data_IF_581295506038
#
_entry.id   IF_581295506038
#
_cell.length_a   1.000
_cell.length_b   1.000
_cell.length_c   1.000
_cell.angle_alpha   90.00
_cell.angle_beta   90.00
_cell.angle_gamma   90.00
#
_symmetry.space_group_name_H-M   'P 1'
#
loop_
_entity.id
_entity.type
_entity.pdbx_description
1 polymer ?
#
# COMPACT_ATOMS: atom_id res chain seq x y z
N UNK A 1 36.58 -15.63 -15.04
CA UNK A 1 36.60 -14.55 -15.12
C UNK A 1 35.56 -13.63 -14.58
N UNK A 2 35.88 -12.88 -13.04
CA UNK A 2 34.77 -12.46 -12.84
C UNK A 2 33.83 -11.27 -13.49
N UNK A 3 32.54 -11.52 -13.22
CA UNK A 3 31.76 -10.31 -13.61
C UNK A 3 30.06 -10.78 -13.05
N UNK A 4 29.78 -11.25 -12.14
CA UNK A 4 28.51 -11.18 -11.31
C UNK A 4 28.76 -9.86 -10.38
N UNK A 5 28.15 -9.14 -10.55
CA UNK A 5 27.66 -7.63 -9.82
C UNK A 5 26.68 -8.83 -8.77
N UNK A 6 27.71 -8.93 -7.47
CA UNK A 6 26.90 -8.96 -6.80
C UNK A 6 26.12 -7.66 -6.37
N UNK A 7 24.85 -8.09 -6.34
CA UNK A 7 24.38 -7.00 -5.68
C UNK A 7 24.23 -6.62 -4.05
N UNK A 8 24.87 -5.70 -4.13
CA UNK A 8 25.50 -5.27 -2.48
C UNK A 8 23.74 -5.04 -1.97
N UNK A 9 24.11 -5.67 -0.41
CA UNK A 9 22.82 -5.69 0.01
C UNK A 9 22.08 -4.30 0.35
N UNK A 10 22.92 -3.22 0.24
CA UNK A 10 22.25 -2.06 0.29
C UNK A 10 21.36 -1.69 -1.07
N UNK A 11 21.80 -1.76 -2.11
CA UNK A 11 20.87 -2.05 -2.92
C UNK A 11 18.97 -2.90 -3.28
N UNK A 12 19.45 -3.65 -2.42
CA UNK A 12 17.96 -4.50 -2.49
C UNK A 12 17.57 -4.11 -1.20
N UNK A 13 18.13 -3.94 -0.32
CA UNK A 13 17.38 -2.89 0.74
C UNK A 13 16.72 -1.28 0.20
N UNK A 14 17.47 -0.52 -0.56
CA UNK A 14 16.81 0.28 -1.32
C UNK A 14 15.64 0.16 -2.12
N UNK A 15 15.98 -0.91 -2.67
CA UNK A 15 14.81 -0.77 -3.81
C UNK A 15 13.18 -1.66 -2.64
N UNK A 16 13.91 -2.67 -1.82
CA UNK A 16 12.86 -2.72 -1.35
C UNK A 16 11.79 -2.05 -0.24
N UNK A 17 12.72 -1.14 0.32
CA UNK A 17 12.12 0.44 0.97
C UNK A 17 11.30 1.06 -0.36
N UNK A 18 11.34 1.05 -1.74
CA UNK A 18 11.01 2.19 -2.43
C UNK A 18 9.59 1.66 -2.56
N UNK A 19 10.05 0.43 -2.93
CA UNK A 19 8.15 -0.40 -2.66
C UNK A 19 7.25 -0.20 -2.00
N UNK A 20 8.05 -0.29 -0.27
CA UNK A 20 7.24 -0.56 0.38
C UNK A 20 6.76 0.86 0.96
N UNK A 21 7.28 2.04 0.76
CA UNK A 21 7.17 3.44 0.48
C UNK A 21 5.94 3.97 -0.42
N UNK A 22 5.86 3.50 -1.54
CA UNK A 22 5.04 3.61 -2.96
C UNK A 22 3.53 2.85 -2.58
N UNK A 23 3.58 1.43 -2.05
CA UNK A 23 2.93 1.01 -1.57
C UNK A 23 2.04 1.74 -0.29
N UNK A 24 2.88 1.96 0.76
CA UNK A 24 2.47 2.68 2.28
C UNK A 24 1.21 4.13 1.26
N UNK A 25 2.39 4.60 0.68
CA UNK A 25 1.99 5.92 -0.03
C UNK A 25 0.28 5.93 -1.46
N UNK A 26 0.30 5.25 -2.15
CA UNK A 26 -0.86 4.52 -3.00
C UNK A 26 -1.87 3.79 -2.16
N UNK A 27 -1.85 3.24 -0.74
CA UNK A 27 -2.63 3.18 -0.25
C UNK A 27 -3.10 4.11 0.85
N UNK A 28 -2.36 5.22 1.12
CA UNK A 28 -3.16 6.70 1.83
C UNK A 28 -3.80 7.23 0.69
N UNK A 29 -3.21 7.50 -0.13
CA UNK A 29 -4.45 7.90 -1.46
C UNK A 29 -5.52 7.38 -2.01
N UNK A 30 -5.68 6.24 -1.78
CA UNK A 30 -6.93 5.50 -1.87
C UNK A 30 -7.74 5.65 -0.37
N UNK A 31 -7.25 5.41 0.84
CA UNK A 31 -8.22 5.81 2.04
C UNK A 31 -8.35 7.32 1.92
N UNK A 32 -7.51 8.00 1.99
CA UNK A 32 -8.33 10.01 1.64
C UNK A 32 -8.92 10.48 0.41
N UNK A 33 -8.93 9.83 -0.92
CA UNK A 33 -10.16 9.47 -1.47
C UNK A 33 -11.39 8.74 -1.69
N UNK A 34 -11.55 7.86 -0.92
CA UNK A 34 -12.39 7.26 -0.36
C UNK A 34 -13.35 7.73 0.93
N UNK A 35 -12.37 8.39 1.76
CA UNK A 35 -12.96 8.80 3.07
C UNK A 35 -13.80 9.91 2.10
N UNK A 36 -13.32 11.34 1.01
CA UNK A 36 -13.12 12.16 0.56
C UNK A 36 -14.92 11.81 -0.04
N UNK A 37 -14.52 10.59 -0.82
CA UNK A 37 -16.32 10.52 -1.74
C UNK A 37 -17.05 10.05 -0.63
N UNK A 38 -16.81 9.59 0.56
CA UNK A 38 -18.11 9.39 1.55
C UNK A 38 -18.53 10.71 2.01
N UNK A 39 -17.30 11.83 2.60
CA UNK A 39 -18.14 12.86 3.58
C UNK A 39 -18.40 13.99 2.58
N UNK A 40 -18.17 13.61 1.01
CA UNK A 40 -18.69 14.75 0.06
C UNK A 40 -20.26 14.07 -0.37
N UNK A 41 -20.67 12.75 -0.26
CA UNK A 41 -21.51 12.59 -0.44
C UNK A 41 -22.54 12.93 0.93
N UNK A 42 -22.06 13.20 1.98
CA UNK A 42 -23.21 13.43 3.70
C UNK A 42 -23.14 15.19 3.16
N UNK A 43 -21.64 16.01 2.65
CA UNK A 43 -21.65 17.06 3.00
C UNK A 43 -21.04 17.95 1.90
N UNK A 44 -21.82 17.71 0.45
CA UNK A 44 -21.75 18.37 -0.88
C UNK A 44 -21.02 19.86 -1.24
N UNK A 45 -21.30 21.13 -0.43
CA UNK A 45 -21.24 22.37 -0.26
C UNK A 45 -19.89 22.48 0.50
N UNK A 46 -19.03 21.79 1.02
CA UNK A 46 -17.90 21.92 1.67
C UNK A 46 -16.97 22.05 1.20
N UNK A 47 -16.75 22.97 0.71
CA UNK A 47 -15.42 23.73 -0.22
C UNK A 47 -14.10 23.77 1.20
N UNK A 48 -14.12 23.82 2.40
CA UNK A 48 -13.33 23.32 3.33
C UNK A 48 -12.41 22.00 3.38
N UNK A 49 -12.99 21.15 3.04
CA UNK A 49 -12.80 19.83 3.02
C UNK A 49 -12.00 19.42 1.70
N UNK A 50 -12.54 20.01 0.20
CA UNK A 50 -11.54 19.73 -0.59
C UNK A 50 -10.72 20.49 -0.73
N UNK A 51 -10.28 21.67 -0.07
CA UNK A 51 -9.17 22.11 0.07
C UNK A 51 -8.13 21.62 0.99
N UNK A 52 -8.49 20.85 2.03
CA UNK A 52 -7.90 20.02 2.97
C UNK A 52 -7.33 18.61 2.23
N UNK A 53 -8.18 17.84 1.48
CA UNK A 53 -8.02 16.74 1.03
C UNK A 53 -7.33 16.72 -0.24
N UNK A 54 -7.33 18.02 -1.12
CA UNK A 54 -6.23 17.90 -1.44
C UNK A 54 -5.45 18.66 -1.71
N UNK A 55 -5.18 19.22 -0.48
CA UNK A 55 -3.91 20.14 0.23
C UNK A 55 -2.54 18.25 0.51
N UNK A 56 -3.83 17.46 1.08
CA UNK A 56 -3.27 16.05 1.64
C UNK A 56 -2.69 15.23 0.10
N UNK A 57 -3.43 15.49 -0.33
CA UNK A 57 -3.02 14.54 -1.59
C UNK A 57 -2.21 15.02 -2.32
N UNK A 58 -1.45 16.53 -2.36
CA UNK A 58 -0.62 17.00 -3.07
C UNK A 58 0.59 16.64 -2.45
N UNK A 59 0.56 16.74 -0.97
CA UNK A 59 1.80 16.39 -0.16
C UNK A 59 2.02 14.98 -0.33
N UNK A 60 1.11 14.22 -0.10
CA UNK A 60 1.44 12.58 -0.81
C UNK A 60 2.17 12.54 -2.10
N UNK A 61 1.94 13.17 -3.29
CA UNK A 61 2.14 13.23 -4.49
C UNK A 61 3.58 13.65 -4.11
N UNK A 62 3.77 14.62 -3.96
CA UNK A 62 5.16 15.73 -3.83
C UNK A 62 5.89 14.27 -2.89
N UNK A 63 5.70 13.90 -1.92
CA UNK A 63 6.12 12.71 -1.46
C UNK A 63 6.77 11.32 -1.97
N UNK A 64 5.75 10.93 -3.20
CA UNK A 64 5.89 10.12 -3.78
C UNK A 64 7.06 10.72 -4.84
N UNK A 65 6.59 11.53 -5.51
CA UNK A 65 7.69 12.29 -6.60
C UNK A 65 9.20 11.98 -6.02
N UNK A 66 9.25 12.79 -5.09
CA UNK A 66 10.58 13.01 -4.33
C UNK A 66 11.45 11.59 -4.06
N UNK A 67 10.72 10.52 -3.61
CA UNK A 67 10.86 9.09 -3.53
C UNK A 67 11.44 8.35 -5.01
N UNK A 68 10.74 8.73 -5.46
CA UNK A 68 11.15 8.20 -7.34
C UNK A 68 11.91 8.59 -7.78
N UNK A 69 12.42 10.34 -7.98
CA UNK A 69 13.37 10.66 -8.13
C UNK A 69 14.49 10.23 -7.58
N UNK A 70 14.71 10.27 -6.40
CA UNK A 70 15.46 9.64 -5.50
C UNK A 70 16.28 7.87 -6.09
N UNK A 71 15.20 7.74 -6.52
CA UNK A 71 15.84 5.87 -6.34
C UNK A 71 15.68 5.67 -7.99
N UNK A 72 15.22 6.46 -9.19
CA UNK A 72 16.08 6.18 -10.47
C UNK A 72 17.26 6.45 -10.80
N UNK A 73 18.47 6.79 -9.71
CA UNK A 73 19.63 6.68 -9.89
C UNK A 73 20.22 4.86 -9.62
N UNK A 74 19.07 4.26 -8.74
CA UNK A 74 19.77 2.50 -8.67
C UNK A 74 19.03 1.68 -9.56
N UNK A 75 17.75 1.92 -10.35
CA UNK A 75 17.29 1.06 -11.38
C UNK A 75 17.87 0.39 -12.35
N UNK A 76 19.12 0.72 -12.73
CA UNK A 76 20.01 0.26 -13.60
C UNK A 76 20.86 -0.93 -13.09
N UNK A 77 20.68 -1.18 -11.80
CA UNK A 77 22.05 -2.33 -10.80
C UNK A 77 20.82 -3.44 -10.31
N UNK A 78 19.51 -3.30 -10.49
CA UNK A 78 18.66 -4.89 -10.08
C UNK A 78 18.38 -5.58 -10.95
N UNK A 79 18.61 -6.98 -10.74
CA UNK A 79 18.55 -8.18 -11.32
C UNK A 79 17.15 -8.32 -11.98
N UNK A 80 17.06 -8.72 -13.24
CA UNK A 80 15.37 -8.90 -13.76
C UNK A 80 14.82 -9.79 -12.29
N UNK A 81 14.91 -11.00 -12.37
CA UNK A 81 14.60 -11.51 -10.72
C UNK A 81 14.48 -11.14 -9.97
N UNK A 82 14.85 -10.13 -9.16
CA UNK A 82 14.22 -8.92 -8.06
C UNK A 82 13.36 -8.34 -8.28
N UNK A 83 13.56 -7.50 -9.47
CA UNK A 83 12.94 -6.81 -10.06
C UNK A 83 11.14 -7.15 -10.05
N UNK A 84 10.94 -8.76 -10.76
CA UNK A 84 9.71 -9.17 -11.37
C UNK A 84 9.20 -10.29 -9.84
N UNK A 85 10.37 -10.62 -9.61
CA UNK A 85 9.31 -12.02 -8.53
C UNK A 85 9.98 -11.65 -7.32
N UNK A 86 10.31 -10.80 -7.13
CA UNK A 86 10.69 -10.14 -5.65
C UNK A 86 11.68 -11.53 -4.78
N UNK A 87 13.04 -12.11 -5.54
CA UNK A 87 13.92 -12.91 -4.98
C UNK A 87 14.86 -11.57 -5.17
N UNK A 88 15.20 -11.87 -3.88
CA UNK A 88 16.21 -10.64 -3.02
C UNK A 88 17.66 -11.84 -2.87
N UNK A 89 19.06 -11.63 -3.59
CA UNK A 89 20.02 -12.36 -2.92
C UNK A 89 20.33 -12.15 -1.01
N UNK A 90 19.81 -11.55 -0.58
CA UNK A 90 20.31 -11.26 0.82
C UNK A 90 18.71 -12.00 1.61
N UNK A 91 19.48 -12.65 2.49
CA UNK A 91 18.52 -13.49 3.20
C UNK A 91 17.80 -12.88 4.00
N UNK A 92 18.00 -11.29 5.10
CA UNK A 92 17.43 -10.49 5.85
C UNK A 92 16.55 -9.89 5.02
N UNK A 93 16.85 -9.11 3.43
CA UNK A 93 15.72 -8.73 2.89
C UNK A 93 14.96 -9.31 2.02
N UNK A 94 15.16 -10.53 1.93
CA UNK A 94 13.94 -11.63 1.29
C UNK A 94 13.02 -12.35 2.91
N UNK A 95 13.70 -12.13 3.75
CA UNK A 95 12.94 -12.16 5.08
C UNK A 95 12.06 -11.75 5.55
N UNK A 96 11.96 -10.24 4.91
CA UNK A 96 11.44 -9.34 5.03
C UNK A 96 10.28 -8.68 4.05
N UNK A 97 10.66 -9.19 3.25
CA UNK A 97 9.99 -8.85 1.70
C UNK A 97 9.09 -10.09 2.18
N UNK A 98 9.29 -11.48 2.71
CA UNK A 98 8.44 -12.63 2.63
C UNK A 98 7.59 -12.21 3.82
N UNK A 99 8.13 -11.71 5.16
CA UNK A 99 6.93 -10.89 5.79
C UNK A 99 6.32 -10.06 5.67
N UNK A 100 6.48 -9.50 4.52
CA UNK A 100 5.67 -7.89 3.94
C UNK A 100 4.19 -8.71 3.43
N UNK A 101 4.41 -9.93 2.54
CA UNK A 101 3.25 -11.20 1.74
C UNK A 101 2.66 -11.35 2.72
N UNK A 102 2.99 -11.73 4.11
CA UNK A 102 2.83 -13.10 5.32
C UNK A 102 1.47 -12.02 5.55
N UNK A 103 1.57 -10.66 6.11
CA UNK A 103 1.16 -9.55 6.85
C UNK A 103 0.03 -9.38 6.00
N UNK A 104 -0.05 -8.82 4.53
CA UNK A 104 -1.15 -8.44 3.79
C UNK A 104 -1.96 -9.63 3.34
N UNK A 105 -1.48 -11.04 3.21
CA UNK A 105 -2.25 -12.25 2.99
C UNK A 105 -2.66 -12.29 4.20
N UNK A 106 -2.35 -12.54 5.58
CA UNK A 106 -3.04 -12.88 6.46
C UNK A 106 -4.55 -12.04 6.79
N UNK A 107 -4.21 -10.80 6.88
CA UNK A 107 -4.85 -9.46 6.51
C UNK A 107 -6.77 -9.81 5.97
N UNK A 108 -5.60 -9.64 4.69
CA UNK A 108 -7.10 -10.56 3.48
C UNK A 108 -7.48 -11.36 4.00
N UNK A 109 -6.89 -12.93 4.21
CA UNK A 109 -7.46 -13.69 4.70
C UNK A 109 -8.22 -13.30 5.97
N UNK A 110 -8.29 -12.79 6.54
CA UNK A 110 -9.10 -12.60 7.71
C UNK A 110 -10.62 -11.37 7.42
N UNK A 111 -10.08 -10.19 6.68
CA UNK A 111 -10.96 -9.40 5.90
C UNK A 111 -11.77 -9.88 4.88
N UNK A 112 -11.69 -10.91 3.97
CA UNK A 112 -12.56 -10.96 2.86
C UNK A 112 -13.51 -11.82 3.09
N UNK A 113 -13.45 -12.64 4.14
CA UNK A 113 -14.51 -13.71 4.62
C UNK A 113 -15.29 -12.80 5.60
N UNK A 114 -15.14 -11.66 6.25
CA UNK A 114 -15.93 -10.89 6.89
C UNK A 114 -16.54 -10.27 6.15
N UNK A 115 -15.66 -9.31 5.52
CA UNK A 115 -17.04 -9.01 4.13
C UNK A 115 -17.76 -9.69 3.32
N UNK A 116 -17.98 -11.07 2.77
CA UNK A 116 -18.27 -12.03 2.38
C UNK A 116 -19.82 -11.94 3.68
N UNK A 117 -19.33 -12.16 4.83
CA UNK A 117 -20.56 -12.94 5.63
C UNK A 117 -20.99 -11.22 5.94
N UNK A 118 -20.78 -10.29 5.72
CA UNK A 118 -21.79 -8.95 6.20
C UNK A 118 -22.36 -8.55 4.82
N UNK A 119 -21.47 -8.96 3.74
CA UNK A 119 -22.56 -8.75 2.31
C UNK A 119 -23.25 -9.63 2.38
N UNK A 120 -23.02 -11.13 2.97
CA UNK A 120 -24.48 -12.18 2.83
C UNK A 120 -26.15 -11.70 3.56
N UNK A 121 -25.01 -11.34 5.38
CA UNK A 121 -26.12 -10.68 6.11
C UNK A 121 -27.21 -9.89 5.34
N UNK A 122 -26.48 -8.81 4.88
CA UNK A 122 -27.40 -7.95 4.31
C UNK A 122 -28.58 -8.59 2.97
N UNK A 123 -27.86 -8.79 1.93
CA UNK A 123 -29.22 -9.30 1.73
C UNK A 123 -29.97 -10.42 2.00
N UNK A 124 -29.71 -10.80 3.11
CA UNK A 124 -30.72 -11.00 4.26
C UNK A 124 -31.97 -9.92 4.42
N UNK A 125 -31.09 -9.40 4.53
CA UNK A 125 -32.17 -7.62 5.34
C UNK A 125 -32.08 -8.00 6.27
N UNK A 126 -31.10 -8.40 7.18
CA UNK A 126 -30.61 -8.31 8.92
C UNK A 126 -29.44 -7.93 9.02
N UNK A 127 -29.60 -6.48 9.68
CA UNK A 127 -28.65 -5.93 10.29
C UNK A 127 -27.25 -5.28 10.09
N UNK A 128 -27.69 -4.74 8.71
CA UNK A 128 -26.38 -3.75 8.14
C UNK A 128 -27.19 -2.39 7.94
N UNK A 129 -26.00 -1.37 8.48
CA UNK A 129 -26.56 -0.09 8.33
C UNK A 129 -26.15 0.30 7.07
N UNK A 130 -27.17 1.12 6.39
CA UNK A 130 -27.50 1.75 5.04
C UNK A 130 -25.87 2.30 4.21
N UNK A 131 -24.69 2.68 5.52
CA UNK A 131 -23.62 2.22 4.40
C UNK A 131 -23.03 1.39 3.50
N UNK A 132 -23.46 0.51 3.93
CA UNK A 132 -22.78 -0.53 2.76
C UNK A 132 -23.56 -0.36 1.91
N UNK A 133 -24.62 -0.23 1.52
CA UNK A 133 -25.35 0.00 0.37
C UNK A 133 -24.94 0.88 -0.36
N UNK A 134 -24.62 2.11 0.58
CA UNK A 134 -23.93 3.43 -0.24
C UNK A 134 -22.83 3.43 -0.95
N UNK A 135 -21.54 2.95 -0.73
CA UNK A 135 -20.45 2.78 -1.25
C UNK A 135 -20.59 1.66 -2.53
N UNK A 136 -20.02 2.33 -3.20
CA UNK A 136 -19.88 2.10 -4.80
C UNK A 136 -19.03 0.79 -4.93
N UNK A 137 -18.94 0.05 -5.74
CA UNK A 137 -18.25 -1.19 -6.22
C UNK A 137 -16.85 -0.36 -6.37
N UNK A 138 -16.47 0.49 -7.23
CA UNK A 138 -15.36 0.88 -7.05
C UNK A 138 -14.45 1.80 -5.97
N UNK A 139 -15.87 2.25 -4.96
CA UNK A 139 -14.99 2.58 -3.30
C UNK A 139 -14.72 1.18 -2.80
N UNK A 140 -15.38 0.42 -2.69
CA UNK A 140 -14.81 -1.25 -2.79
C UNK A 140 -13.30 -1.38 -2.39
N UNK A 141 -13.12 -1.13 -3.96
CA UNK A 141 -11.77 -2.03 -4.22
C UNK A 141 -10.78 -1.39 -3.88
N UNK A 142 -11.12 0.18 -4.10
CA UNK A 142 -10.03 1.09 -3.45
C UNK A 142 -9.54 0.93 -2.25
N UNK A 143 -10.55 0.62 -1.23
CA UNK A 143 -10.55 0.26 -0.02
C UNK A 143 -9.46 -0.84 0.10
N UNK A 144 -10.25 -2.07 -0.46
CA UNK A 144 -9.71 -3.29 0.36
C UNK A 144 -8.24 -2.94 -0.62
N UNK A 145 -7.68 -2.69 -1.93
CA UNK A 145 -6.55 -2.64 -2.64
C UNK A 145 -5.55 -1.38 -1.41
N UNK A 146 -6.64 -0.69 -0.98
CA UNK A 146 -5.36 0.38 0.68
C UNK A 146 -4.81 -0.17 1.21
N UNK A 147 -5.85 -1.32 1.89
CA UNK A 147 -5.34 -2.31 3.33
C UNK A 147 -5.05 -3.43 2.44
N UNK A 148 -4.54 -3.81 1.69
CA UNK A 148 -3.63 -4.79 0.32
C UNK A 148 -2.27 -3.94 0.72
N UNK A 149 -1.97 -2.85 0.60
CA UNK A 149 -0.81 -1.87 -0.08
C UNK A 149 -0.24 -1.72 1.47
N UNK A 150 -0.70 -1.04 2.49
CA UNK A 150 -0.73 -0.62 3.91
C UNK A 150 -0.04 -2.07 4.18
N UNK A 151 -0.98 -2.91 4.68
CA UNK A 151 -0.46 -4.41 5.24
C UNK A 151 0.70 -5.00 4.81
N UNK A 152 1.37 -4.89 3.87
CA UNK A 152 2.70 -4.90 2.95
C UNK A 152 3.13 -3.77 3.42
N UNK A 153 3.32 -2.44 2.87
CA UNK A 153 4.29 -1.52 3.22
C UNK A 153 4.28 -0.98 4.75
N UNK A 154 3.46 -1.34 5.52
CA UNK A 154 4.20 -0.62 6.65
C UNK A 154 5.33 -1.74 7.76
N UNK A 155 4.49 -2.65 7.48
CA UNK A 155 5.59 -3.90 7.81
C UNK A 155 7.20 -3.66 7.23
N UNK A 156 6.89 -3.84 6.15
CA UNK A 156 8.53 -3.57 5.36
C UNK A 156 9.44 -2.55 5.97
N UNK A 157 8.62 -1.39 5.90
CA UNK A 157 9.45 -0.02 6.59
C UNK A 157 9.34 -0.22 7.78
N UNK A 158 8.82 -0.39 8.39
CA UNK A 158 8.67 -1.21 10.29
C UNK A 158 10.37 -1.82 10.55
N UNK A 159 10.44 -2.77 9.97
CA UNK A 159 11.10 -4.10 10.01
C UNK A 159 12.46 -3.52 9.28
N UNK A 160 12.70 -2.95 8.28
CA UNK A 160 13.63 -2.26 7.43
C UNK A 160 14.39 -1.13 8.76
N UNK A 161 13.63 -0.11 9.12
CA UNK A 161 14.27 0.89 10.14
C UNK A 161 14.66 0.30 11.45
N UNK A 162 14.19 -0.79 12.16
CA UNK A 162 14.49 -1.39 13.34
C UNK A 162 16.14 -1.78 13.32
N UNK A 163 16.70 -2.32 11.59
CA UNK A 163 17.86 -2.44 11.68
C UNK A 163 18.99 -1.51 10.93
N UNK A 164 18.66 -0.59 11.41
CA UNK A 164 19.05 0.59 11.43
C UNK A 164 19.62 1.70 12.66
N UNK A 165 19.04 1.27 13.59
CA UNK A 165 18.74 1.73 14.83
C UNK A 165 20.03 0.50 15.91
#
# INVERSE_FOLDING_TARGET
>A
MHTETELTPAIEQHFLTLIAKLSAVFGLLFITDSIYTLVESVFPNSTWLKIIVGTFGLVLFIAMGVSLFKNLKFNGKININTSLCFKFSDEYISYVSMKGYQYSWNVMSILLPILVILAYLNDRGEYLPELFNSISFLEFIKLNLAVLLLSYGLPILYMLRKEQD
#
